data_IF_372464028034
#
_entry.id   IF_372464028034
#
_cell.length_a   1.000
_cell.length_b   1.000
_cell.length_c   1.000
_cell.angle_alpha   90.00
_cell.angle_beta   90.00
_cell.angle_gamma   90.00
#
_symmetry.space_group_name_H-M   'P 1'
#
loop_
_entity.id
_entity.type
_entity.pdbx_description
1 polymer ?
#
# COMPACT_ATOMS: atom_id res chain seq x y z
N UNK A 1 20.10 -10.27 13.37
CA UNK A 1 18.83 -9.82 12.71
C UNK A 1 18.51 -8.73 13.20
N UNK A 2 18.52 -7.78 12.18
CA UNK A 2 18.12 -6.31 11.66
C UNK A 2 17.09 -6.13 11.26
N UNK A 3 15.93 -5.98 12.42
CA UNK A 3 14.77 -5.50 11.89
C UNK A 3 14.69 -4.29 11.23
N UNK A 4 14.84 -4.04 9.71
CA UNK A 4 14.78 -3.07 9.11
C UNK A 4 12.34 -3.13 9.26
N UNK A 5 12.77 -1.95 9.81
CA UNK A 5 10.95 -1.35 9.92
C UNK A 5 11.08 -0.94 8.48
N UNK A 6 10.26 -1.83 7.46
CA UNK A 6 9.55 -1.52 5.74
C UNK A 6 8.65 -0.53 5.84
N UNK A 7 9.08 0.90 6.44
CA UNK A 7 8.36 2.17 6.45
C UNK A 7 7.46 1.98 4.81
N UNK A 8 7.77 1.24 3.69
CA UNK A 8 7.27 1.91 2.70
C UNK A 8 6.46 0.29 1.95
N UNK A 9 6.21 -1.29 2.87
CA UNK A 9 5.78 -1.68 2.47
C UNK A 9 4.70 -2.16 3.32
N UNK A 10 3.43 -2.27 2.89
CA UNK A 10 2.11 -3.15 3.66
C UNK A 10 1.37 -3.93 2.87
N UNK A 11 1.50 -5.26 3.73
CA UNK A 11 0.16 -6.08 3.54
C UNK A 11 -1.31 -5.50 3.24
N UNK A 12 -2.10 -5.86 2.46
CA UNK A 12 -3.16 -5.68 2.43
C UNK A 12 -3.98 -6.99 2.51
N UNK A 13 -5.32 -7.15 2.55
CA UNK A 13 -5.94 -8.14 2.93
C UNK A 13 -7.21 -7.77 1.95
N UNK A 14 -7.26 -8.98 1.45
CA UNK A 14 -8.67 -8.58 0.27
C UNK A 14 -9.67 -9.05 0.86
N UNK A 15 -10.86 -9.21 0.23
CA UNK A 15 -12.22 -9.14 0.82
C UNK A 15 -12.12 -10.87 0.74
N UNK A 16 -11.94 -11.88 0.04
CA UNK A 16 -11.62 -13.30 0.16
C UNK A 16 -10.64 -14.16 1.14
N UNK A 17 -9.62 -13.01 1.66
CA UNK A 17 -9.04 -13.31 2.70
C UNK A 17 -7.57 -13.54 2.17
N UNK A 18 -6.87 -13.36 0.80
CA UNK A 18 -6.03 -13.24 0.46
C UNK A 18 -5.18 -11.90 0.80
N UNK A 19 -3.86 -12.21 1.04
CA UNK A 19 -2.95 -10.92 0.93
C UNK A 19 -2.10 -10.34 -0.09
N UNK A 20 -1.83 -9.04 -0.45
CA UNK A 20 -1.19 -8.46 -1.53
C UNK A 20 -0.27 -7.87 -0.50
N UNK A 21 0.75 -7.71 -1.55
CA UNK A 21 2.13 -6.66 -0.68
C UNK A 21 1.74 -4.87 -1.57
N UNK A 22 1.88 -4.07 -0.70
CA UNK A 22 1.72 -2.48 -1.69
C UNK A 22 3.20 -2.24 -1.13
N UNK A 23 3.68 -0.92 -2.42
CA UNK A 23 4.55 -0.51 -1.50
C UNK A 23 5.12 1.05 -1.99
N UNK A 24 5.19 1.85 -1.29
CA UNK A 24 5.57 3.17 -1.68
C UNK A 24 7.25 3.48 -1.70
N UNK A 25 7.78 2.61 -1.62
CA UNK A 25 9.21 2.75 -1.36
C UNK A 25 10.18 3.14 -2.43
N UNK A 26 10.89 4.60 -2.41
CA UNK A 26 11.15 4.83 -3.36
C UNK A 26 12.20 4.42 -4.43
N UNK A 27 12.99 3.17 -4.01
CA UNK A 27 13.70 2.45 -4.51
C UNK A 27 13.36 1.72 -5.63
N UNK A 28 11.73 1.42 -5.43
CA UNK A 28 10.94 0.75 -6.39
C UNK A 28 10.15 1.94 -7.00
N UNK A 29 10.12 2.98 -6.91
CA UNK A 29 9.50 4.02 -7.89
C UNK A 29 10.06 4.73 -8.71
N UNK A 30 11.48 4.54 -8.07
CA UNK A 30 12.93 4.84 -9.22
C UNK A 30 12.38 3.97 -10.12
N UNK A 31 12.57 2.49 -10.32
CA UNK A 31 11.80 1.55 -11.17
C UNK A 31 11.13 1.80 -12.14
N UNK A 32 9.80 2.32 -10.99
CA UNK A 32 8.81 1.85 -11.65
C UNK A 32 8.47 3.08 -12.56
N UNK A 33 8.83 3.93 -12.65
CA UNK A 33 9.24 5.27 -13.55
C UNK A 33 9.07 4.66 -14.60
N UNK A 34 10.23 3.64 -15.33
CA UNK A 34 10.35 3.29 -16.45
C UNK A 34 9.49 2.49 -16.83
N UNK A 35 9.13 1.56 -16.11
CA UNK A 35 7.97 0.43 -16.51
C UNK A 35 6.61 0.78 -16.83
N UNK A 36 6.26 1.80 -15.52
CA UNK A 36 4.53 2.21 -15.65
C UNK A 36 4.71 3.30 -15.42
N UNK A 37 5.04 4.69 -16.26
CA UNK A 37 4.97 6.16 -16.16
C UNK A 37 3.48 6.04 -15.31
N UNK A 38 2.52 5.31 -15.88
CA UNK A 38 1.40 6.35 -15.10
C UNK A 38 1.03 5.83 -13.59
N UNK A 39 1.92 4.68 -13.18
CA UNK A 39 1.60 3.99 -12.06
C UNK A 39 2.40 4.63 -11.03
N UNK A 40 3.49 5.22 -11.33
CA UNK A 40 4.79 6.43 -11.03
C UNK A 40 4.06 7.56 -10.61
N UNK A 41 3.06 8.33 -11.60
CA UNK A 41 2.56 9.77 -11.39
C UNK A 41 1.84 9.65 -10.54
N UNK A 42 0.70 8.35 -10.78
CA UNK A 42 -0.32 8.57 -9.82
C UNK A 42 0.18 8.16 -7.82
N UNK A 43 0.63 7.37 -7.93
CA UNK A 43 1.63 7.35 -6.66
C UNK A 43 2.38 9.05 -6.10
N UNK A 44 3.39 9.32 -7.06
CA UNK A 44 4.20 10.42 -6.70
C UNK A 44 2.96 11.61 -6.60
N UNK A 45 2.00 11.86 -7.12
CA UNK A 45 1.03 12.97 -6.90
C UNK A 45 0.61 12.89 -5.76
N UNK A 46 0.14 11.84 -4.95
CA UNK A 46 -0.76 11.48 -3.74
C UNK A 46 0.54 11.65 -2.56
N UNK A 47 1.44 11.02 -2.48
CA UNK A 47 2.76 11.02 -1.83
C UNK A 47 3.29 12.86 -2.08
N UNK A 48 3.20 13.73 -2.61
CA UNK A 48 3.18 15.42 -2.43
C UNK A 48 2.07 15.88 -2.20
N UNK A 49 0.92 15.61 -2.54
CA UNK A 49 -0.85 16.38 -2.46
C UNK A 49 -1.43 15.68 -1.24
N UNK A 50 -1.07 15.12 -0.80
CA UNK A 50 -2.33 14.05 -0.16
C UNK A 50 -3.43 13.12 -0.98
N UNK A 51 -4.09 12.47 -0.01
CA UNK A 51 -4.81 11.90 -0.89
C UNK A 51 -6.46 12.70 -0.58
N UNK A 52 -7.45 12.70 -2.03
CA UNK A 52 -8.59 13.44 -1.45
C UNK A 52 -9.63 11.80 -1.08
N UNK A 53 -9.88 11.31 0.03
CA UNK A 53 -10.54 10.91 0.63
C UNK A 53 -12.01 10.34 -0.14
N UNK A 54 -12.52 11.82 -0.12
CA UNK A 54 -14.01 11.77 -0.92
C UNK A 54 -13.95 11.24 -2.66
N UNK A 55 -13.25 10.96 -3.31
CA UNK A 55 -12.52 10.49 -4.53
C UNK A 55 -12.44 8.80 -4.66
N UNK A 56 -13.29 8.34 -4.52
CA UNK A 56 -13.32 7.04 -4.14
C UNK A 56 -12.28 6.26 -5.35
N UNK A 57 -12.03 6.77 -6.88
CA UNK A 57 -11.21 6.46 -7.30
C UNK A 57 -9.78 6.69 -7.27
N UNK A 58 -9.60 7.76 -6.54
CA UNK A 58 -8.51 8.27 -6.71
C UNK A 58 -7.94 7.30 -5.30
N UNK A 59 -8.45 6.57 -4.74
CA UNK A 59 -8.23 5.74 -3.68
C UNK A 59 -7.78 4.41 -4.12
N UNK A 60 -8.74 4.05 -4.80
CA UNK A 60 -8.58 2.80 -5.38
C UNK A 60 -7.20 2.84 -6.76
N UNK A 61 -6.77 3.91 -7.18
CA UNK A 61 -5.74 4.05 -8.74
C UNK A 61 -4.55 4.33 -7.86
N UNK A 62 -4.77 4.76 -6.45
CA UNK A 62 -3.79 4.67 -5.46
C UNK A 62 -3.26 2.91 -5.07
N UNK A 63 -3.49 3.27 -4.43
CA UNK A 63 -3.86 0.89 -3.79
C UNK A 63 -3.51 0.41 -5.00
N UNK A 64 -3.79 0.26 -6.29
CA UNK A 64 -3.21 -0.73 -7.31
C UNK A 64 -2.41 0.24 -7.82
N UNK A 65 -1.90 1.20 -7.95
CA UNK A 65 -0.70 1.49 -8.66
C UNK A 65 1.13 0.85 -7.37
N UNK A 66 -0.11 1.32 -5.90
CA UNK A 66 1.41 0.77 -5.14
C UNK A 66 1.32 -1.03 -4.61
N UNK A 67 0.64 -1.38 -5.56
CA UNK A 67 0.51 -2.82 -5.30
C UNK A 67 1.68 -3.06 -6.67
N UNK A 68 1.14 -2.32 -7.87
CA UNK A 68 1.77 -2.65 -8.82
C UNK A 68 3.36 -2.02 -9.01
N UNK A 69 3.68 -1.25 -8.26
CA UNK A 69 5.13 -0.71 -7.20
C UNK A 69 5.87 -1.78 -6.91
N UNK A 70 4.93 -2.43 -5.85
CA UNK A 70 6.11 -3.81 -4.74
C UNK A 70 5.96 -4.75 -6.05
N UNK A 71 5.23 -5.29 -6.80
CA UNK A 71 5.02 -6.55 -7.62
C UNK A 71 6.25 -6.32 -8.78
N UNK A 72 6.22 -5.11 -9.21
CA UNK A 72 7.07 -4.85 -10.68
C UNK A 72 7.64 -5.63 -11.19
N UNK A 73 7.83 -7.01 -10.63
CA UNK A 73 8.97 -7.82 -11.39
C UNK A 73 8.87 -9.10 -11.57
N UNK A 74 7.27 -9.08 -11.23
CA UNK A 74 6.63 -10.42 -11.78
C UNK A 74 5.94 -10.06 -13.15
N UNK A 75 5.47 -10.88 -14.13
CA UNK A 75 5.37 -11.34 -14.99
C UNK A 75 4.02 -10.92 -15.47
N UNK A 76 3.35 -9.69 -16.51
CA UNK A 76 2.55 -9.23 -16.34
C UNK A 76 1.21 -9.70 -16.66
N UNK A 77 1.27 -11.26 -16.95
CA UNK A 77 -0.27 -11.82 -17.00
C UNK A 77 -0.73 -12.45 -15.32
N UNK A 78 0.57 -12.26 -14.34
CA UNK A 78 0.26 -12.43 -12.78
C UNK A 78 -0.20 -11.42 -12.04
N UNK A 79 0.13 -9.86 -12.97
CA UNK A 79 -0.53 -8.98 -12.44
C UNK A 79 -1.70 -8.48 -12.07
N UNK A 80 -2.47 -8.29 -10.88
CA UNK A 80 -3.93 -7.77 -11.32
C UNK A 80 -3.91 -6.54 -11.87
N UNK A 81 -4.90 -6.72 -12.94
CA UNK A 81 -5.85 -5.45 -13.48
C UNK A 81 -6.17 -4.43 -12.84
N UNK A 82 -6.50 -3.17 -12.82
CA UNK A 82 -6.92 -2.62 -11.94
C UNK A 82 -8.71 -3.02 -11.29
N UNK A 83 -9.15 -3.75 -12.49
CA UNK A 83 -10.66 -4.16 -12.28
C UNK A 83 -10.67 -5.13 -10.91
N UNK A 84 -9.83 -6.12 -11.74
CA UNK A 84 -9.67 -7.48 -10.74
C UNK A 84 -9.35 -6.93 -9.12
N UNK A 85 -8.63 -5.59 -9.17
CA UNK A 85 -7.73 -5.57 -7.63
C UNK A 85 -9.05 -4.77 -6.74
N UNK A 86 -10.09 -4.16 -7.80
CA UNK A 86 -11.42 -3.18 -7.46
C UNK A 86 -12.20 -4.73 -6.70
N UNK A 87 -12.48 -5.66 -7.49
CA UNK A 87 -13.53 -6.53 -7.65
C UNK A 87 -12.96 -7.31 -6.01
N UNK A 88 -11.95 -7.57 -5.86
CA UNK A 88 -11.25 -8.20 -4.91
C UNK A 88 -10.76 -7.44 -3.48
N UNK A 89 -10.72 -5.87 -3.39
CA UNK A 89 -10.40 -5.28 -2.47
C UNK A 89 -11.52 -5.05 -1.59
N UNK A 90 -11.25 -4.92 -0.31
CA UNK A 90 -11.98 -5.19 1.13
C UNK A 90 -13.60 -4.32 0.81
N UNK A 91 -14.64 -4.50 1.22
CA UNK A 91 -15.50 -4.13 0.69
C UNK A 91 -16.10 -2.71 1.72
N UNK A 92 -15.04 -2.79 3.26
CA UNK A 92 -15.35 -1.26 3.83
C UNK A 92 -14.23 0.00 2.95
N UNK A 93 -14.64 0.37 2.25
CA UNK A 93 -13.96 1.56 2.17
C UNK A 93 -13.04 2.39 3.01
N UNK A 94 -13.91 2.28 4.06
CA UNK A 94 -13.26 3.30 5.63
C UNK A 94 -11.99 2.60 5.59
N UNK A 95 -11.58 1.43 5.54
CA UNK A 95 -10.82 0.25 5.91
C UNK A 95 -9.34 0.89 4.69
N UNK A 96 -9.86 0.98 3.14
CA UNK A 96 -9.09 0.98 2.29
C UNK A 96 -8.70 2.71 2.49
N UNK A 97 -9.52 3.39 2.85
CA UNK A 97 -8.92 5.16 3.39
C UNK A 97 -7.85 4.98 4.46
N UNK A 98 -7.97 4.41 5.20
CA UNK A 98 -7.15 3.68 6.78
C UNK A 98 -5.44 3.36 5.76
N UNK A 99 -5.84 2.62 5.33
CA UNK A 99 -4.71 1.85 3.97
C UNK A 99 -4.03 3.12 3.82
N UNK A 100 -4.67 3.67 3.25
CA UNK A 100 -3.84 4.92 2.31
C UNK A 100 -3.22 6.17 3.05
N UNK A 101 -4.12 6.27 3.77
CA UNK A 101 -3.70 6.64 5.33
C UNK A 101 -2.11 6.59 5.64
N UNK A 102 -1.90 5.58 5.98
CA UNK A 102 -0.93 4.59 6.91
C UNK A 102 0.51 4.34 5.78
N UNK A 103 0.16 4.42 4.21
CA UNK A 103 0.85 4.64 3.69
C UNK A 103 1.54 5.94 2.92
N UNK A 104 0.96 7.17 3.41
CA UNK A 104 1.29 8.52 2.80
C UNK A 104 2.05 8.73 3.91
N UNK A 105 1.34 8.63 5.26
CA UNK A 105 2.11 9.29 6.51
C UNK A 105 2.01 8.10 7.42
N UNK A 106 3.37 7.04 7.85
CA UNK A 106 3.44 6.05 8.06
C UNK A 106 3.24 6.96 9.76
N UNK A 107 2.64 6.64 10.71
CA UNK A 107 2.09 7.23 12.23
C UNK A 107 3.33 6.42 12.90
N UNK A 108 4.43 7.07 13.87
CA UNK A 108 4.92 5.54 14.58
C UNK A 108 3.88 5.00 15.11
N UNK A 109 3.77 3.20 14.76
CA UNK A 109 3.38 2.22 15.50
C UNK A 109 4.19 2.78 16.91
N UNK A 110 3.78 2.85 18.13
CA UNK A 110 3.99 3.09 19.35
C UNK A 110 4.07 1.54 20.19
N UNK A 111 5.74 0.88 19.65
CA UNK A 111 5.56 -0.31 20.11
C UNK A 111 4.74 -0.26 21.50
N UNK A 112 3.43 -1.35 21.55
CA UNK A 112 3.03 -1.09 23.03
C UNK A 112 3.42 -2.76 23.32
N UNK A 113 4.60 -3.36 23.49
CA UNK A 113 5.48 -4.48 24.32
C UNK A 113 5.94 -3.20 25.75
N UNK A 114 4.70 -3.17 26.52
CA UNK A 114 4.55 -3.30 27.93
C UNK A 114 5.58 -5.00 28.05
N UNK A 115 6.18 -5.80 28.80
CA UNK A 115 6.25 -6.78 29.31
C UNK A 115 4.85 -6.50 30.55
N UNK A 116 4.11 -7.04 30.70
CA UNK A 116 3.31 -7.46 31.97
C UNK A 116 3.88 -7.76 32.96
N UNK A 117 4.60 -6.56 34.34
CA UNK A 117 4.92 -7.37 35.14
C UNK A 117 4.39 -8.23 35.86
N UNK A 118 4.41 -9.34 36.19
CA UNK A 118 4.11 -10.36 36.98
C UNK A 118 3.79 -10.24 38.05
N UNK A 119 3.14 -9.48 38.69
CA UNK A 119 2.37 -9.70 40.27
C UNK A 119 2.55 -10.57 41.00
N UNK A 120 3.55 -10.58 42.09
CA UNK A 120 4.19 -11.60 43.14
C UNK A 120 3.47 -12.56 43.20
#
# INVERSE_FOLDING_TARGET
>A
MHSKDVFNFQEYEMADGEFVTMSTAPILLLSLRNKNKKAYEKISKVLVKGVNEKDVMEVYEFMHSTYLNANQDEEEENLMTFTEFIENADPDYMKNVNVVQEMISPSKKQDSEQPSEEQQ
#
